data_IF_096297024660
#
_entry.id   IF_096297024660
#
_cell.length_a   1.000
_cell.length_b   1.000
_cell.length_c   1.000
_cell.angle_alpha   90.00
_cell.angle_beta   90.00
_cell.angle_gamma   90.00
#
_symmetry.space_group_name_H-M   'P 1'
#
loop_
_entity.id
_entity.type
_entity.pdbx_description
1 polymer ?
#
# COMPACT_ATOMS: atom_id res chain seq x y z
N UNK A 1 -18.26 -12.44 -2.69
CA UNK A 1 -18.17 -11.28 -1.52
C UNK A 1 -16.89 -11.53 -1.48
N UNK A 2 -16.00 -10.52 -1.74
CA UNK A 2 -15.10 -9.56 -1.18
C UNK A 2 -14.07 -10.96 0.35
N UNK A 3 -13.12 -11.45 -0.16
CA UNK A 3 -12.75 -12.32 1.15
C UNK A 3 -11.98 -11.33 2.15
N UNK A 4 -12.12 -11.32 3.69
CA UNK A 4 -11.10 -10.09 4.08
C UNK A 4 -10.71 -11.41 5.10
N UNK A 5 -9.32 -11.35 5.30
CA UNK A 5 -8.74 -12.14 6.67
C UNK A 5 -7.61 -10.73 7.00
N UNK A 6 -7.93 -11.36 8.85
CA UNK A 6 -7.33 -10.62 9.55
C UNK A 6 -6.27 -11.42 10.41
N UNK A 7 -4.79 -10.86 10.26
CA UNK A 7 -4.05 -11.59 11.02
C UNK A 7 -2.87 -10.51 12.07
N UNK A 8 -2.51 -11.07 12.85
CA UNK A 8 -2.07 -10.18 14.35
C UNK A 8 -0.52 -11.25 15.20
N UNK A 9 0.40 -10.28 14.85
CA UNK A 9 1.45 -10.72 15.60
C UNK A 9 1.98 -9.76 16.53
N UNK A 10 2.85 -9.89 17.45
CA UNK A 10 3.49 -8.60 18.52
C UNK A 10 3.93 -7.40 17.85
N UNK A 11 3.61 -7.24 17.15
CA UNK A 11 4.29 -6.01 16.41
C UNK A 11 2.90 -5.33 15.44
N UNK A 12 2.37 -6.28 14.87
CA UNK A 12 1.35 -5.67 13.34
C UNK A 12 0.34 -6.12 13.36
N UNK A 13 -0.75 -5.46 12.95
CA UNK A 13 -1.81 -5.59 12.66
C UNK A 13 -2.27 -5.58 11.21
N UNK A 14 -2.98 -6.38 10.28
CA UNK A 14 -3.08 -6.71 9.11
C UNK A 14 -4.40 -7.17 9.00
N UNK A 15 -5.01 -6.37 7.68
CA UNK A 15 -6.18 -6.78 6.82
C UNK A 15 -5.83 -6.54 5.19
N UNK A 16 -5.96 -8.36 4.73
CA UNK A 16 -6.11 -8.29 3.38
C UNK A 16 -7.63 -8.35 3.04
N UNK A 17 -7.31 -7.98 1.92
CA UNK A 17 -8.42 -7.88 1.16
C UNK A 17 -8.06 -9.05 -0.26
N UNK A 18 -9.15 -10.14 -0.59
CA UNK A 18 -8.79 -11.21 -1.96
C UNK A 18 -9.67 -10.74 -3.04
N UNK A 19 -9.33 -10.56 -4.14
CA UNK A 19 -10.44 -10.45 -5.07
C UNK A 19 -11.29 -11.47 -5.44
N UNK A 20 -12.54 -12.18 -5.30
CA UNK A 20 -13.78 -12.98 -5.45
C UNK A 20 -13.49 -13.93 -6.69
N UNK A 21 -13.03 -13.32 -7.73
CA UNK A 21 -12.91 -14.41 -9.25
C UNK A 21 -11.86 -15.04 -9.49
N UNK A 22 -10.53 -13.88 -8.84
CA UNK A 22 -9.22 -14.67 -8.71
C UNK A 22 -8.46 -15.33 -7.91
N UNK A 23 -8.83 -14.80 -6.67
CA UNK A 23 -8.35 -15.21 -5.24
C UNK A 23 -6.90 -14.69 -5.43
N UNK A 24 -6.74 -13.93 -5.70
CA UNK A 24 -5.44 -12.96 -5.67
C UNK A 24 -5.82 -11.96 -4.71
N UNK A 25 -4.37 -11.49 -4.03
CA UNK A 25 -4.57 -10.31 -2.88
C UNK A 25 -5.09 -9.12 -3.89
N UNK A 26 -5.76 -8.24 -3.47
CA UNK A 26 -6.12 -6.87 -3.86
C UNK A 26 -5.52 -5.62 -2.85
N UNK A 27 -5.63 -6.17 -1.86
CA UNK A 27 -5.34 -5.02 -0.92
C UNK A 27 -4.46 -5.42 0.49
N UNK A 28 -3.54 -4.92 1.22
CA UNK A 28 -2.89 -4.87 2.53
C UNK A 28 -2.71 -3.71 3.04
N UNK A 29 -3.50 -3.71 4.51
CA UNK A 29 -3.25 -2.41 5.35
C UNK A 29 -2.19 -3.10 6.52
N UNK A 30 -1.83 -2.58 6.60
CA UNK A 30 -0.48 -2.81 7.92
C UNK A 30 -0.71 -1.38 9.05
N UNK A 31 -0.73 -2.37 9.94
CA UNK A 31 -1.13 -1.02 11.04
C UNK A 31 0.06 -1.43 12.37
N UNK A 32 0.53 -1.15 13.15
CA UNK A 32 1.61 -1.02 13.99
C UNK A 32 0.94 -1.51 15.34
N UNK A 33 1.04 -1.93 16.38
CA UNK A 33 0.78 -2.47 17.70
C UNK A 33 -0.09 -1.11 18.49
N UNK A 34 0.35 0.55 18.17
CA UNK A 34 -0.57 1.52 18.61
C UNK A 34 -1.58 2.05 17.46
N UNK A 35 -2.19 0.97 16.80
CA UNK A 35 -2.93 1.26 15.89
C UNK A 35 -2.38 2.16 15.03
N UNK A 36 -1.75 3.00 14.74
CA UNK A 36 -1.12 3.85 13.49
C UNK A 36 -1.07 2.87 12.16
N UNK A 37 -1.21 3.67 11.09
CA UNK A 37 -1.05 2.67 9.97
C UNK A 37 0.90 3.21 9.43
N UNK A 38 1.01 2.05 9.14
CA UNK A 38 2.72 1.69 8.58
C UNK A 38 2.68 1.67 7.07
N UNK A 39 1.82 0.60 6.60
CA UNK A 39 1.57 1.20 5.16
C UNK A 39 -0.12 1.10 5.00
N UNK A 40 -0.35 1.15 3.59
CA UNK A 40 -1.23 0.28 2.95
C UNK A 40 -0.59 0.30 1.39
N UNK A 41 -0.75 -0.98 0.82
CA UNK A 41 -0.51 -1.73 -0.31
C UNK A 41 -1.85 -2.03 -1.39
N UNK A 42 -1.74 -1.82 -2.54
CA UNK A 42 -2.96 -2.26 -3.84
C UNK A 42 -2.47 -2.71 -4.58
N UNK A 43 -2.73 -4.05 -5.14
CA UNK A 43 -2.29 -4.73 -6.09
C UNK A 43 -3.68 -5.19 -7.15
N UNK A 44 -2.87 -5.38 -8.25
CA UNK A 44 -3.99 -5.47 -9.69
C UNK A 44 -4.45 -7.06 -9.40
N UNK A 45 -6.06 -6.87 -9.55
CA UNK A 45 -6.56 -8.74 -9.09
C UNK A 45 -6.39 -9.14 -10.01
N UNK A 46 -5.97 -9.15 -11.26
CA UNK A 46 -5.75 -10.35 -12.17
C UNK A 46 -4.38 -11.08 -12.24
N UNK A 47 -2.68 -9.69 -12.05
CA UNK A 47 -1.71 -9.82 -12.09
C UNK A 47 -1.12 -10.15 -11.12
N UNK A 48 -1.83 -9.83 -9.33
CA UNK A 48 -0.99 -9.81 -8.49
C UNK A 48 0.39 -8.75 -8.32
N UNK A 49 0.55 -7.91 -9.10
CA UNK A 49 1.04 -6.74 -9.22
C UNK A 49 0.83 -5.80 -8.61
N UNK A 50 1.89 -5.29 -7.67
CA UNK A 50 1.41 -3.89 -6.57
C UNK A 50 1.21 -2.85 -8.06
N UNK A 51 0.18 -2.30 -7.64
CA UNK A 51 -0.08 -0.90 -8.43
C UNK A 51 -0.35 0.42 -7.55
N UNK A 52 -0.41 0.21 -6.00
CA UNK A 52 0.01 1.74 -5.45
C UNK A 52 1.04 0.98 -4.28
N UNK A 53 1.64 2.00 -3.44
CA UNK A 53 2.27 1.72 -1.86
C UNK A 53 1.97 3.04 -1.27
N UNK A 54 1.42 3.20 -0.06
CA UNK A 54 1.67 4.53 0.75
C UNK A 54 2.28 4.09 2.14
N UNK A 55 3.06 4.61 2.55
CA UNK A 55 4.07 4.11 3.50
C UNK A 55 4.17 5.88 4.75
N UNK A 56 3.74 5.11 6.03
CA UNK A 56 3.09 6.33 6.81
C UNK A 56 4.36 6.08 8.08
N UNK A 57 5.30 7.35 7.74
CA UNK A 57 6.33 7.80 8.98
C UNK A 57 5.85 8.03 9.95
N UNK A 58 7.09 7.89 10.87
CA UNK A 58 6.38 7.94 12.33
C UNK A 58 6.50 10.10 12.60
N UNK A 59 7.43 10.35 11.85
CA UNK A 59 7.70 12.09 11.73
C UNK A 59 6.66 12.59 10.89
N UNK A 60 5.06 11.91 10.71
CA UNK A 60 4.22 12.69 10.03
C UNK A 60 4.42 12.38 8.20
N UNK A 61 5.75 12.26 7.98
CA UNK A 61 5.60 12.12 6.08
C UNK A 61 4.94 11.22 5.29
N UNK A 62 4.37 11.03 4.44
CA UNK A 62 4.30 10.18 3.75
C UNK A 62 4.74 10.20 2.41
N UNK A 63 4.99 9.20 1.85
CA UNK A 63 5.52 8.36 0.40
C UNK A 63 4.34 7.39 -0.51
N UNK A 64 4.12 8.01 -1.33
CA UNK A 64 2.88 7.63 -2.18
C UNK A 64 3.69 6.78 -3.28
N UNK A 65 3.86 5.54 -3.68
CA UNK A 65 4.28 5.12 -5.04
C UNK A 65 3.51 4.43 -6.00
N UNK A 66 3.81 4.59 -7.39
CA UNK A 66 2.69 4.02 -8.29
C UNK A 66 3.90 3.26 -8.94
N UNK A 67 2.77 1.69 -9.80
CA UNK A 67 3.29 0.98 -10.47
C UNK A 67 2.71 0.77 -11.65
N UNK A 68 3.14 -0.11 -12.18
CA UNK A 68 3.07 -0.26 -13.92
C UNK A 68 1.69 -1.63 -13.48
N UNK A 69 1.01 -1.66 -13.92
CA UNK A 69 -0.08 -3.09 -13.65
C UNK A 69 0.47 -4.45 -13.86
N UNK A 70 1.11 -4.13 -15.70
CA UNK A 70 1.09 -5.14 -16.03
C UNK A 70 2.60 -5.69 -15.39
N UNK A 71 3.68 -5.12 -15.34
CA UNK A 71 5.25 -5.14 -15.31
C UNK A 71 5.44 -5.13 -13.83
N UNK A 72 4.82 -4.58 -13.02
CA UNK A 72 5.28 -4.02 -11.66
C UNK A 72 6.07 -3.29 -11.21
N UNK A 73 6.26 -2.69 -12.45
CA UNK A 73 8.00 -1.59 -12.36
C UNK A 73 7.07 -0.25 -11.55
N UNK A 74 8.09 0.32 -10.72
CA UNK A 74 7.90 1.67 -10.23
C UNK A 74 7.52 3.28 -11.36
N UNK A 75 6.47 3.43 -11.52
CA UNK A 75 6.28 5.00 -12.24
C UNK A 75 6.45 6.01 -11.93
N UNK A 76 5.80 5.82 -10.69
CA UNK A 76 6.02 7.60 -9.80
C UNK A 76 6.22 7.19 -8.27
N UNK A 77 6.88 8.56 -7.79
CA UNK A 77 7.22 8.53 -6.27
C UNK A 77 6.65 10.13 -5.93
N UNK A 78 5.84 10.12 -5.17
CA UNK A 78 5.57 11.46 -4.39
C UNK A 78 6.17 11.17 -2.49
N UNK A 79 6.44 12.17 -2.47
CA UNK A 79 6.66 12.73 -0.81
C UNK A 79 5.96 13.77 -0.38
N UNK A 80 5.08 13.23 0.44
CA UNK A 80 4.46 14.37 1.40
C UNK A 80 5.28 14.98 2.38
N UNK A 81 5.05 16.31 2.82
CA UNK A 81 5.36 16.82 4.63
C UNK A 81 4.06 16.03 5.28
N UNK A 82 3.92 16.28 6.50
CA UNK A 82 3.17 15.77 7.51
C UNK A 82 1.63 17.09 7.59
N UNK A 83 1.90 17.73 6.65
CA UNK A 83 0.81 18.64 6.40
C UNK A 83 0.01 18.36 5.18
N UNK A 84 0.14 17.50 4.21
CA UNK A 84 -0.17 16.73 3.02
C UNK A 84 0.73 17.51 1.44
N UNK A 85 1.31 18.59 2.00
CA UNK A 85 2.35 19.36 0.65
C UNK A 85 3.04 18.68 -0.02
N UNK A 86 2.86 18.46 -1.53
CA UNK A 86 3.85 17.54 -1.50
C UNK A 86 5.45 18.37 -1.70
N UNK A 87 6.22 17.70 -0.86
CA UNK A 87 7.62 17.91 -1.16
C UNK A 87 8.57 17.52 -2.12
N UNK A 88 7.79 16.29 -2.91
CA UNK A 88 8.71 16.26 -3.92
C UNK A 88 8.59 14.83 -4.77
N UNK A 89 8.69 14.80 -5.87
CA UNK A 89 7.70 14.38 -6.95
C UNK A 89 8.80 13.79 -7.80
N UNK A 90 8.93 12.51 -8.18
CA UNK A 90 9.47 11.95 -9.43
C UNK A 90 9.13 10.85 -10.37
N UNK A 91 9.16 11.28 -11.72
CA UNK A 91 8.68 9.77 -12.92
C UNK A 91 9.63 8.93 -12.26
N UNK A 92 9.29 7.86 -12.87
CA UNK A 92 10.61 6.43 -13.63
C UNK A 92 10.27 6.40 -15.13
N UNK A 93 11.28 6.26 -16.00
CA UNK A 93 10.93 6.03 -17.59
C UNK A 93 11.36 4.43 -17.87
#
# INVERSE_FOLDING_TARGET
>A
MQKIKKQRNRYTEDIIEYDPITGNQTKLIRHRRDGSKLFIKEYHPATSNLIQAIYFYPNGTKYVYIYDSQTGRRTKRTIYNKDNTIRHNQNFN
#
